data_IF_575338648191
#
_entry.id   IF_575338648191
#
_cell.length_a   1.000
_cell.length_b   1.000
_cell.length_c   1.000
_cell.angle_alpha   90.00
_cell.angle_beta   90.00
_cell.angle_gamma   90.00
#
_symmetry.space_group_name_H-M   'P 1'
#
loop_
_entity.id
_entity.type
_entity.pdbx_description
1 polymer ?
#
# COMPACT_ATOMS: atom_id res chain seq x y z
N UNK A 1 11.30 11.16 -13.51
CA UNK A 1 11.34 10.87 -12.24
C UNK A 1 9.79 9.79 -12.50
N UNK A 2 9.50 9.65 -12.90
CA UNK A 2 8.21 8.44 -12.81
C UNK A 2 8.05 7.17 -13.50
N UNK A 3 9.45 6.82 -14.18
CA UNK A 3 10.16 5.67 -14.72
C UNK A 3 10.56 4.28 -13.84
N UNK A 4 11.70 5.25 -12.83
CA UNK A 4 11.98 4.77 -11.99
C UNK A 4 10.75 3.98 -10.49
N UNK A 5 10.27 4.40 -10.14
CA UNK A 5 9.10 3.99 -9.60
C UNK A 5 8.25 2.27 -10.19
N UNK A 6 7.74 2.40 -11.31
CA UNK A 6 7.42 1.43 -12.11
C UNK A 6 8.41 0.12 -12.56
N UNK A 7 9.84 0.68 -12.75
CA UNK A 7 10.78 -0.32 -12.54
C UNK A 7 10.95 -1.21 -11.49
N UNK A 8 10.62 -1.06 -10.11
CA UNK A 8 11.18 -1.16 -8.77
C UNK A 8 10.00 -2.16 -8.20
N UNK A 9 8.85 -1.54 -8.18
CA UNK A 9 7.65 -2.53 -7.23
C UNK A 9 6.92 -3.25 -8.66
N UNK A 10 6.29 -4.54 -8.51
CA UNK A 10 5.62 -5.45 -9.30
C UNK A 10 4.39 -4.69 -9.03
N UNK A 11 3.33 -3.74 -8.22
CA UNK A 11 2.19 -3.20 -8.20
C UNK A 11 2.45 -1.65 -7.15
N UNK A 12 1.71 -1.13 -8.14
CA UNK A 12 1.18 0.11 -7.29
C UNK A 12 -0.21 0.38 -7.02
N UNK A 13 -0.54 0.69 -5.74
CA UNK A 13 -2.37 0.39 -5.72
C UNK A 13 -2.15 1.65 -4.29
N UNK A 14 -3.01 2.35 -4.92
CA UNK A 14 -3.73 4.03 -4.72
C UNK A 14 -4.69 3.81 -3.40
N UNK A 15 -4.34 3.91 -2.33
CA UNK A 15 -5.33 3.76 -0.93
C UNK A 15 -5.83 4.96 -0.53
N UNK A 16 -7.07 5.02 0.47
CA UNK A 16 -7.43 5.53 0.88
C UNK A 16 -7.51 6.21 2.34
N UNK A 17 -6.60 4.93 3.12
CA UNK A 17 -6.51 4.67 4.31
C UNK A 17 -5.11 4.88 4.63
N UNK A 18 -4.48 4.87 6.10
CA UNK A 18 -2.85 4.30 6.08
C UNK A 18 -3.25 3.39 7.09
N UNK A 19 -4.07 2.00 7.03
CA UNK A 19 -4.05 1.17 7.34
C UNK A 19 -4.17 0.02 6.54
N UNK A 20 -3.23 -0.89 5.73
CA UNK A 20 -3.42 -1.50 5.03
C UNK A 20 -3.04 -3.24 5.63
N UNK A 21 -4.04 -4.10 5.36
CA UNK A 21 -3.39 -5.36 5.54
C UNK A 21 -3.45 -6.35 4.47
N UNK A 22 -2.49 -7.20 4.03
CA UNK A 22 -1.77 -8.11 2.97
C UNK A 22 -2.04 -9.30 2.90
N UNK A 23 -2.59 -10.06 2.41
CA UNK A 23 -3.03 -11.23 2.33
C UNK A 23 -3.08 -11.75 0.81
N UNK A 24 -1.89 -11.74 0.29
CA UNK A 24 -1.07 -11.91 -1.08
C UNK A 24 -0.17 -13.35 -0.85
N UNK A 25 -0.79 -14.26 -0.39
CA UNK A 25 -0.33 -15.94 -0.80
C UNK A 25 0.62 -15.85 0.57
N UNK A 26 0.57 -14.56 1.43
CA UNK A 26 1.10 -15.01 2.85
C UNK A 26 0.34 -14.99 3.59
N UNK A 27 0.92 -14.90 5.30
CA UNK A 27 0.30 -14.51 6.50
C UNK A 27 -0.42 -13.23 6.68
N UNK A 28 -1.46 -13.17 7.25
CA UNK A 28 -2.07 -11.60 6.90
C UNK A 28 -0.82 -10.82 7.59
N UNK A 29 -0.28 -9.54 6.89
CA UNK A 29 0.10 -8.51 7.51
C UNK A 29 -0.17 -7.45 7.49
N UNK A 30 -0.38 -6.85 8.89
CA UNK A 30 -0.81 -5.21 8.81
C UNK A 30 0.04 -4.15 8.76
N UNK A 31 -0.15 -3.03 7.93
CA UNK A 31 1.32 -1.86 7.35
C UNK A 31 0.21 -0.76 8.26
N UNK A 32 1.09 0.20 8.59
CA UNK A 32 0.42 1.66 8.84
C UNK A 32 1.41 2.60 7.93
N UNK A 33 0.91 3.21 6.60
CA UNK A 33 1.30 4.15 6.16
C UNK A 33 1.76 5.17 7.13
N UNK A 34 2.74 5.62 7.18
CA UNK A 34 3.13 6.91 7.81
C UNK A 34 2.77 8.78 6.53
N UNK A 35 1.87 9.05 7.07
CA UNK A 35 1.26 10.08 6.08
C UNK A 35 2.49 10.77 5.73
N UNK A 36 3.31 11.60 6.27
CA UNK A 36 4.34 12.07 5.70
C UNK A 36 5.53 11.67 4.40
N UNK A 37 5.89 10.39 5.01
CA UNK A 37 6.20 9.38 3.54
C UNK A 37 5.40 9.46 2.50
N UNK A 38 3.81 8.68 2.86
CA UNK A 38 2.83 8.87 2.10
C UNK A 38 2.69 7.38 1.18
N UNK A 39 3.48 6.69 1.53
CA UNK A 39 3.48 5.24 0.86
C UNK A 39 4.67 4.13 1.83
N UNK A 40 4.15 3.07 1.30
CA UNK A 40 4.59 2.04 2.25
C UNK A 40 4.62 0.86 1.43
N UNK A 41 5.69 0.14 1.76
CA UNK A 41 6.07 -1.17 0.43
C UNK A 41 5.80 -2.16 1.26
N UNK A 42 5.09 -3.43 0.77
CA UNK A 42 5.02 -4.64 1.37
C UNK A 42 6.63 -5.71 0.62
N UNK A 43 7.26 -5.92 1.57
CA UNK A 43 8.34 -6.73 0.83
C UNK A 43 7.74 -8.21 0.15
N UNK A 44 6.71 -8.79 0.82
CA UNK A 44 6.30 -10.02 0.58
C UNK A 44 6.09 -10.16 -1.59
N UNK A 45 4.85 -9.42 -1.32
CA UNK A 45 4.19 -9.16 -3.15
C UNK A 45 5.00 -7.79 -3.47
N UNK A 46 6.06 -7.37 -2.98
CA UNK A 46 6.91 -6.49 -4.02
C UNK A 46 5.96 -5.36 -4.18
N UNK A 47 4.57 -4.82 -3.42
CA UNK A 47 3.45 -4.29 -3.81
C UNK A 47 3.68 -3.01 -3.03
N UNK A 48 3.82 -1.61 -3.50
CA UNK A 48 4.00 -0.39 -3.21
C UNK A 48 2.46 -0.10 -2.86
N UNK A 49 1.78 0.39 -1.50
CA UNK A 49 0.84 1.32 -1.23
C UNK A 49 0.93 2.56 -1.10
N UNK A 50 0.47 3.42 -1.82
CA UNK A 50 0.54 4.60 -2.00
C UNK A 50 -0.67 5.52 -1.75
N UNK A 51 -0.67 6.20 -0.68
CA UNK A 51 -1.86 7.18 -0.36
C UNK A 51 -2.36 8.34 -1.17
N UNK A 52 -3.82 8.49 -1.39
CA UNK A 52 -4.12 8.75 -2.16
C UNK A 52 -4.14 10.72 -2.05
N UNK A 53 -4.48 11.36 -2.77
CA UNK A 53 -4.71 12.81 -2.76
C UNK A 53 -5.49 12.92 -1.58
N UNK A 54 -6.53 12.54 -1.80
CA UNK A 54 -8.13 12.24 -1.03
C UNK A 54 -8.22 11.51 -0.05
N UNK A 55 -6.91 10.55 0.71
CA UNK A 55 -7.11 9.59 1.68
C UNK A 55 -7.16 10.27 2.61
N UNK A 56 -7.96 9.85 3.09
CA UNK A 56 -8.55 10.77 4.99
C UNK A 56 -7.45 9.57 5.79
N UNK A 57 -7.34 10.86 6.64
CA UNK A 57 -5.58 10.16 7.64
C UNK A 57 -6.54 10.11 8.99
N UNK A 58 -7.86 10.38 9.05
CA UNK A 58 -8.57 10.49 10.41
C UNK A 58 -8.91 8.74 10.28
N UNK A 59 -9.61 8.15 9.55
CA UNK A 59 -10.32 7.07 9.19
C UNK A 59 -9.34 6.07 9.73
N UNK A 60 -10.40 5.35 10.34
CA UNK A 60 -9.56 3.71 10.94
C UNK A 60 -9.98 2.35 9.94
N UNK A 61 -10.59 3.06 8.55
CA UNK A 61 -10.58 1.94 7.58
C UNK A 61 -9.55 0.91 7.01
N UNK A 62 -9.70 -0.59 7.44
CA UNK A 62 -8.82 -0.99 6.68
C UNK A 62 -8.71 -1.38 5.23
N UNK A 63 -7.70 -1.01 4.56
CA UNK A 63 -7.58 -1.58 2.88
C UNK A 63 -6.81 -3.21 3.38
N UNK A 64 -7.99 -4.11 2.45
CA UNK A 64 -7.43 -5.62 2.34
C UNK A 64 -6.95 -5.32 1.21
N UNK A 65 -5.55 -6.11 0.87
CA UNK A 65 -5.14 -6.51 -0.46
C UNK A 65 -4.60 -7.73 -0.37
N UNK A 66 -5.48 -8.70 -1.19
CA UNK A 66 -5.94 -10.32 -1.30
C UNK A 66 -4.94 -11.27 -2.18
N UNK A 67 -3.81 -9.78 -3.12
CA UNK A 67 -2.83 -10.62 -3.93
C UNK A 67 -3.45 -11.11 -5.25
N UNK A 68 -4.74 -10.45 -6.12
CA UNK A 68 -5.09 -10.34 -7.05
C UNK A 68 -4.69 -9.04 -7.97
N UNK A 69 -4.10 -9.49 -8.95
CA UNK A 69 -3.72 -8.35 -9.90
C UNK A 69 -4.88 -8.67 -11.16
#
# INVERSE_FOLDING_TARGET
MSDILNKKFKNIIEVKTTYIATEAGHPRVYYKINPDIGYIVCNYSNTCFKLSKDADLNTKELYIYKGEI
#
